data_IF_620487755684
#
_entry.id   IF_620487755684
#
_cell.length_a   1.000
_cell.length_b   1.000
_cell.length_c   1.000
_cell.angle_alpha   90.00
_cell.angle_beta   90.00
_cell.angle_gamma   90.00
#
_symmetry.space_group_name_H-M   'P 1'
#
loop_
_entity.id
_entity.type
_entity.pdbx_description
1 polymer ?
#
# COMPACT_ATOMS: atom_id res chain seq x y z
N UNK A 1 32.80 -12.85 -14.36
CA UNK A 1 31.91 -11.64 -14.48
C UNK A 1 32.09 -10.35 -13.97
N UNK A 2 32.68 -9.35 -14.51
CA UNK A 2 33.09 -7.88 -13.66
C UNK A 2 31.78 -7.44 -13.10
N UNK A 3 32.44 -7.33 -11.95
CA UNK A 3 30.88 -6.70 -10.90
C UNK A 3 30.77 -5.05 -11.53
N UNK A 4 29.33 -4.48 -12.07
CA UNK A 4 29.07 -3.36 -12.21
C UNK A 4 29.55 -2.19 -11.90
N UNK A 5 30.01 -1.31 -12.16
CA UNK A 5 30.78 -0.45 -11.66
C UNK A 5 29.66 0.42 -10.20
N UNK A 6 29.60 1.15 -9.19
CA UNK A 6 28.37 1.63 -8.62
C UNK A 6 27.57 2.67 -9.33
N UNK A 7 28.22 3.33 -10.40
CA UNK A 7 27.53 4.20 -11.13
C UNK A 7 26.74 3.54 -12.08
N UNK A 8 26.64 2.32 -12.39
CA UNK A 8 26.03 1.74 -13.41
C UNK A 8 24.79 0.89 -12.49
N UNK A 9 24.85 0.51 -11.41
CA UNK A 9 23.70 -0.07 -10.30
C UNK A 9 22.99 1.27 -10.01
N UNK A 10 23.65 2.77 -9.97
CA UNK A 10 22.96 3.52 -9.76
C UNK A 10 21.98 4.27 -10.86
N UNK A 11 21.79 3.79 -12.15
CA UNK A 11 21.13 4.04 -13.20
C UNK A 11 19.84 3.84 -13.18
N UNK A 12 19.69 2.99 -12.25
CA UNK A 12 18.28 2.18 -12.29
C UNK A 12 17.26 3.05 -10.68
N UNK A 13 17.79 3.94 -10.32
CA UNK A 13 17.06 4.97 -9.65
C UNK A 13 16.62 5.73 -10.31
N UNK A 14 15.19 6.28 -9.45
CA UNK A 14 14.56 7.63 -9.75
C UNK A 14 15.11 8.35 -9.07
N UNK A 15 15.08 9.81 -10.08
CA UNK A 15 15.43 11.36 -9.90
C UNK A 15 15.59 11.66 -8.82
N UNK A 16 14.19 11.92 -8.03
CA UNK A 16 13.60 12.17 -7.44
C UNK A 16 14.06 11.98 -5.67
N UNK A 17 14.29 10.78 -5.67
CA UNK A 17 14.75 9.86 -4.39
C UNK A 17 16.32 9.94 -4.02
N UNK A 18 16.80 9.88 -5.46
CA UNK A 18 18.32 9.86 -5.69
C UNK A 18 18.58 11.01 -5.04
N UNK A 19 18.37 12.36 -5.36
CA UNK A 19 18.27 13.47 -5.17
C UNK A 19 18.49 13.74 -3.88
N UNK A 20 17.55 13.52 -3.25
CA UNK A 20 17.06 13.40 -1.55
C UNK A 20 18.23 12.91 -0.82
N UNK A 21 18.48 11.66 -1.13
CA UNK A 21 19.77 10.77 -0.75
C UNK A 21 20.91 11.30 -1.01
N UNK A 22 21.06 12.55 -2.20
CA UNK A 22 22.55 13.23 -2.32
C UNK A 22 22.73 14.29 -1.49
N UNK A 23 21.63 14.40 -1.35
CA UNK A 23 21.89 16.13 -0.46
C UNK A 23 21.31 16.05 1.10
N UNK A 24 20.78 14.58 0.88
CA UNK A 24 20.62 14.31 2.57
C UNK A 24 22.27 13.90 3.14
N UNK A 25 22.79 13.00 2.30
CA UNK A 25 24.03 12.60 2.59
C UNK A 25 25.74 13.74 2.84
N UNK A 26 25.45 14.78 1.87
CA UNK A 26 25.86 15.96 1.38
C UNK A 26 26.22 17.24 1.87
N UNK A 27 24.51 17.49 2.41
CA UNK A 27 24.41 18.37 3.07
C UNK A 27 24.19 19.72 1.62
N UNK A 28 24.42 19.48 0.69
CA UNK A 28 24.35 20.56 -0.15
C UNK A 28 23.48 20.96 -0.72
N UNK A 29 23.07 21.59 -0.33
CA UNK A 29 21.24 22.44 -0.74
C UNK A 29 21.42 23.18 -2.04
N UNK A 30 22.36 23.54 -2.55
CA UNK A 30 22.19 24.39 -3.71
C UNK A 30 22.14 22.88 -4.93
N UNK A 31 22.36 21.86 -4.72
CA UNK A 31 21.32 20.80 -5.64
C UNK A 31 20.06 20.60 -5.81
N UNK A 32 19.15 21.08 -4.73
CA UNK A 32 18.09 21.35 -4.72
C UNK A 32 17.23 22.33 -5.96
N UNK A 33 17.49 23.45 -5.91
CA UNK A 33 17.55 24.32 -6.61
C UNK A 33 17.65 23.89 -8.49
N UNK A 34 18.82 23.63 -8.36
CA UNK A 34 19.20 22.75 -9.68
C UNK A 34 18.22 21.95 -10.45
N UNK A 35 17.65 21.25 -9.69
CA UNK A 35 16.76 19.69 -10.30
C UNK A 35 15.18 19.97 -9.96
N UNK A 36 14.88 21.27 -9.06
CA UNK A 36 13.66 21.15 -8.41
C UNK A 36 12.17 21.93 -9.96
N UNK A 37 13.27 22.41 -10.88
CA UNK A 37 12.08 22.51 -12.22
C UNK A 37 11.95 21.47 -12.61
N UNK A 38 12.74 20.36 -12.56
CA UNK A 38 12.47 19.21 -13.17
C UNK A 38 11.81 18.08 -13.01
N UNK A 39 10.98 18.13 -11.66
CA UNK A 39 10.28 17.35 -10.86
C UNK A 39 9.28 18.04 -10.50
N UNK A 40 7.87 17.15 -10.65
CA UNK A 40 6.55 17.72 -10.95
C UNK A 40 5.58 16.30 -10.01
N UNK A 41 4.75 16.81 -9.38
CA UNK A 41 3.92 15.83 -9.10
C UNK A 41 2.32 16.16 -8.81
N UNK A 42 1.61 14.88 -7.63
CA UNK A 42 1.38 14.22 -7.99
C UNK A 42 0.75 12.97 -9.29
N UNK A 43 -0.18 13.49 -10.05
CA UNK A 43 -0.57 13.04 -10.93
C UNK A 43 0.04 12.72 -12.11
N UNK A 44 1.11 13.52 -12.95
CA UNK A 44 1.57 13.21 -13.56
C UNK A 44 3.28 13.47 -13.32
N UNK A 45 3.58 11.56 -12.40
CA UNK A 45 5.18 12.36 -11.95
C UNK A 45 6.61 12.54 -13.64
N UNK A 46 6.01 13.51 -13.46
CA UNK A 46 7.23 13.97 -14.42
C UNK A 46 8.76 14.49 -13.81
N UNK A 47 9.80 13.40 -14.26
CA UNK A 47 11.14 13.49 -13.72
C UNK A 47 11.64 13.96 -15.26
N UNK A 48 11.57 15.34 -16.04
CA UNK A 48 12.06 15.45 -17.26
C UNK A 48 13.76 15.78 -17.13
N UNK A 49 14.54 15.95 -16.10
CA UNK A 49 15.81 16.76 -16.40
C UNK A 49 16.45 15.80 -17.71
N UNK A 50 16.99 16.90 -18.19
CA UNK A 50 18.10 16.82 -19.15
C UNK A 50 19.09 15.49 -19.27
N UNK A 51 19.45 14.54 -20.36
CA UNK A 51 20.35 13.69 -19.43
C UNK A 51 21.94 13.96 -19.31
N UNK A 52 22.44 15.03 -19.42
CA UNK A 52 23.51 15.45 -18.79
C UNK A 52 23.27 15.86 -17.47
N UNK A 53 22.51 15.92 -17.16
CA UNK A 53 21.88 16.69 -15.50
C UNK A 53 21.88 15.40 -14.90
N UNK A 54 20.93 14.31 -15.45
CA UNK A 54 21.08 13.08 -14.63
C UNK A 54 22.24 12.44 -14.56
N UNK A 55 23.25 12.36 -15.51
CA UNK A 55 24.44 12.02 -15.89
C UNK A 55 25.34 12.65 -14.68
N UNK A 56 25.43 13.94 -15.01
CA UNK A 56 25.60 14.41 -13.07
C UNK A 56 25.51 14.34 -11.95
N UNK A 57 24.45 14.08 -11.58
CA UNK A 57 23.74 13.19 -10.55
C UNK A 57 24.37 12.21 -10.08
N UNK A 58 24.18 11.02 -11.24
CA UNK A 58 24.64 9.64 -10.69
C UNK A 58 26.04 9.68 -10.59
N UNK A 59 26.79 10.77 -11.42
CA UNK A 59 28.62 10.29 -11.14
C UNK A 59 28.77 11.33 -9.24
N UNK A 60 28.35 12.78 -9.25
CA UNK A 60 27.90 13.06 -8.04
C UNK A 60 27.83 11.74 -6.84
N UNK A 61 26.91 10.96 -7.07
CA UNK A 61 26.30 10.13 -6.02
C UNK A 61 27.15 8.83 -5.81
N UNK A 62 27.70 8.55 -6.80
CA UNK A 62 28.91 7.35 -7.13
C UNK A 62 30.38 8.02 -6.22
N UNK A 63 30.40 9.20 -6.34
CA UNK A 63 31.84 9.57 -5.92
C UNK A 63 31.29 9.98 -4.34
N UNK A 64 29.88 10.54 -3.84
CA UNK A 64 30.02 10.86 -2.68
C UNK A 64 29.83 9.12 -1.80
N UNK A 65 29.62 8.48 -2.30
CA UNK A 65 29.45 6.98 -1.81
C UNK A 65 31.00 5.82 -1.61
N UNK A 66 31.22 6.55 -2.72
CA UNK A 66 32.93 5.93 -2.79
C UNK A 66 33.84 6.50 -1.44
N UNK A 67 33.40 7.74 -1.38
CA UNK A 67 34.36 8.85 -0.53
C UNK A 67 33.58 8.47 0.94
N UNK A 68 32.36 8.38 1.34
CA UNK A 68 32.10 7.93 2.56
C UNK A 68 32.51 6.42 2.77
N UNK A 69 32.98 5.64 2.04
CA UNK A 69 32.85 3.92 2.56
C UNK A 69 34.49 3.74 2.34
N UNK A 70 35.57 4.60 1.55
CA UNK A 70 36.64 4.85 2.12
C UNK A 70 37.12 5.80 3.53
N UNK A 71 36.07 6.53 3.88
CA UNK A 71 36.43 7.14 5.16
C UNK A 71 36.78 8.17 4.66
N UNK A 72 37.12 8.95 3.13
CA UNK A 72 37.34 10.11 3.21
C UNK A 72 36.80 11.41 3.22
N UNK A 73 35.13 11.11 3.43
CA UNK A 73 34.31 12.02 3.79
C UNK A 73 33.25 11.64 4.83
N UNK A 74 33.05 11.87 5.59
CA UNK A 74 31.62 11.67 6.80
C UNK A 74 30.04 12.00 5.79
N UNK A 75 29.16 11.27 6.17
CA UNK A 75 28.08 11.68 5.60
C UNK A 75 27.41 12.89 6.72
N UNK A 76 26.62 13.75 6.25
CA UNK A 76 26.06 14.95 6.83
C UNK A 76 25.19 14.66 7.40
N UNK A 77 25.18 14.99 8.84
CA UNK A 77 24.15 15.35 10.16
C UNK A 77 22.79 14.74 9.38
N UNK A 78 21.77 14.39 10.23
CA UNK A 78 20.47 14.67 9.34
C UNK A 78 19.67 15.97 8.83
N UNK A 79 19.31 16.05 8.11
CA UNK A 79 18.56 17.18 7.85
C UNK A 79 18.10 18.17 8.89
N UNK A 80 18.29 19.27 8.66
CA UNK A 80 17.72 20.67 9.88
C UNK A 80 16.04 20.41 9.17
N UNK A 81 15.29 20.96 10.13
CA UNK A 81 14.01 20.97 9.60
C UNK A 81 13.29 21.89 8.51
N UNK A 82 14.20 23.08 8.41
CA UNK A 82 13.86 23.82 7.27
C UNK A 82 14.87 23.38 6.03
N UNK A 83 15.43 22.49 5.80
CA UNK A 83 16.43 21.65 4.65
C UNK A 83 15.26 20.47 4.51
N UNK A 84 14.95 19.82 5.58
CA UNK A 84 14.12 18.18 5.46
C UNK A 84 12.15 19.38 4.65
N UNK A 85 12.03 20.55 5.04
CA UNK A 85 11.33 20.93 4.56
C UNK A 85 11.39 21.35 2.84
N UNK A 86 12.76 22.05 2.51
CA UNK A 86 12.67 22.07 0.91
C UNK A 86 12.96 20.41 0.41
N UNK A 87 13.51 20.02 1.07
CA UNK A 87 14.08 18.25 0.09
C UNK A 87 12.58 17.66 -0.04
N UNK A 88 11.54 17.75 0.81
CA UNK A 88 9.97 16.80 0.91
C UNK A 88 9.16 17.67 -0.38
N UNK A 89 9.34 19.09 -0.22
CA UNK A 89 8.52 20.02 -1.47
C UNK A 89 9.04 19.60 -2.87
N UNK A 90 10.47 18.98 -2.88
CA UNK A 90 11.40 19.13 -3.55
C UNK A 90 11.06 18.00 -4.26
N UNK A 91 11.26 16.88 -3.51
CA UNK A 91 11.18 15.20 -4.01
C UNK A 91 10.06 15.06 -4.19
N UNK A 92 8.35 15.77 -4.13
CA UNK A 92 6.99 15.44 -4.65
C UNK A 92 6.66 16.54 -5.77
N UNK A 93 7.76 17.56 -5.75
CA UNK A 93 7.39 18.70 -7.23
C UNK A 93 6.14 19.57 -6.82
N UNK A 94 5.79 19.39 -5.20
CA UNK A 94 4.60 19.98 -4.49
C UNK A 94 4.75 21.18 -3.67
N UNK A 95 3.39 21.71 -3.22
CA UNK A 95 3.80 22.18 -1.33
C UNK A 95 3.48 21.07 -0.93
N UNK A 96 3.62 20.65 0.28
CA UNK A 96 3.58 19.82 1.44
C UNK A 96 4.04 21.16 3.03
N UNK A 97 2.29 21.25 3.22
CA UNK A 97 2.42 21.75 4.93
C UNK A 97 3.18 21.24 5.77
N UNK A 98 3.88 22.16 6.45
CA UNK A 98 4.56 21.89 7.89
C UNK A 98 4.01 21.20 8.71
N UNK A 99 3.00 21.27 9.05
CA UNK A 99 1.80 20.00 9.76
C UNK A 99 2.50 18.70 9.53
N UNK A 100 2.78 18.15 8.31
CA UNK A 100 2.68 16.98 7.64
C UNK A 100 4.74 16.78 8.13
N UNK A 101 5.40 18.30 8.41
CA UNK A 101 6.58 17.38 8.22
C UNK A 101 7.14 16.34 9.68
N UNK A 102 6.79 16.56 10.94
CA UNK A 102 7.15 15.74 11.95
C UNK A 102 6.74 14.31 11.57
N UNK A 103 5.39 13.86 10.99
CA UNK A 103 5.18 12.83 10.67
C UNK A 103 6.08 12.05 9.62
N UNK A 104 6.32 12.99 8.53
CA UNK A 104 7.03 12.32 7.24
C UNK A 104 8.73 12.25 8.17
N UNK A 105 9.49 13.26 9.02
CA UNK A 105 10.09 12.87 9.68
C UNK A 105 10.71 11.71 10.18
N UNK A 106 9.00 11.42 11.22
CA UNK A 106 8.82 9.69 11.92
C UNK A 106 8.98 8.37 10.91
N UNK A 107 8.49 8.52 9.83
CA UNK A 107 7.91 7.54 8.80
C UNK A 107 9.61 7.30 8.38
N UNK A 108 10.30 8.82 8.25
CA UNK A 108 11.78 8.36 7.23
C UNK A 108 12.66 7.73 7.99
N UNK A 109 12.24 7.85 9.37
CA UNK A 109 13.52 7.50 10.72
C UNK A 109 14.48 8.38 11.31
N UNK A 110 13.92 9.46 10.84
CA UNK A 110 14.68 11.26 11.03
C UNK A 110 14.06 11.62 12.46
N UNK A 111 13.28 11.41 13.23
CA UNK A 111 13.33 11.00 14.51
C UNK A 111 13.90 11.08 15.63
N UNK A 112 14.62 10.13 15.49
CA UNK A 112 15.84 9.24 16.29
C UNK A 112 15.08 7.97 17.06
N UNK A 113 13.94 7.75 16.95
CA UNK A 113 13.32 6.79 17.18
C UNK A 113 12.75 5.44 16.37
N UNK A 114 13.26 4.11 16.21
CA UNK A 114 13.47 3.44 15.34
C UNK A 114 11.87 3.42 15.13
N UNK A 115 11.17 3.03 13.89
CA UNK A 115 9.98 2.64 13.46
C UNK A 115 9.46 1.08 14.05
N UNK A 116 9.88 0.27 14.27
CA UNK A 116 9.51 -0.55 14.81
C UNK A 116 9.25 -0.60 16.58
N UNK A 117 9.95 0.46 16.97
CA UNK A 117 9.90 0.40 18.43
C UNK A 117 8.73 1.19 19.24
N UNK A 118 8.13 0.79 20.41
CA UNK A 118 7.10 1.26 20.55
C UNK A 118 7.59 1.94 21.94
N UNK A 119 7.39 2.94 22.54
CA UNK A 119 7.54 3.49 24.15
C UNK A 119 6.68 3.70 24.84
N UNK A 120 6.42 3.37 26.17
CA UNK A 120 5.53 3.57 27.14
C UNK A 120 5.41 5.21 27.48
N UNK A 121 4.86 6.09 28.20
CA UNK A 121 5.00 7.17 27.78
C UNK A 121 5.16 7.29 29.77
N UNK A 122 4.55 6.56 30.43
CA UNK A 122 4.36 5.91 31.71
C UNK A 122 4.65 4.27 31.91
N UNK A 123 5.44 3.55 32.04
CA UNK A 123 5.79 2.13 32.16
C UNK A 123 4.86 1.89 33.64
N UNK A 124 3.96 1.15 33.34
CA UNK A 124 3.32 0.64 34.73
C UNK A 124 4.36 -0.39 35.22
N UNK A 125 3.70 -1.15 36.59
CA UNK A 125 4.53 -2.04 37.22
C UNK A 125 4.66 -3.35 36.40
N UNK A 126 5.43 -4.04 36.30
CA UNK A 126 5.59 -5.13 35.44
C UNK A 126 4.70 -6.13 35.83
N UNK A 127 4.39 -6.89 37.23
CA UNK A 127 2.69 -6.94 37.56
C UNK A 127 1.46 -6.71 36.93
N UNK A 128 1.35 -5.40 36.86
CA UNK A 128 0.55 -4.71 36.04
C UNK A 128 0.25 -5.59 34.77
N UNK A 129 1.64 -5.24 33.96
CA UNK A 129 2.05 -5.73 32.54
C UNK A 129 1.57 -7.03 32.64
N UNK A 130 1.85 -7.95 33.09
CA UNK A 130 1.85 -9.71 33.03
C UNK A 130 0.46 -10.05 33.36
N UNK A 131 -0.43 -9.05 33.91
CA UNK A 131 -1.76 -9.26 34.22
C UNK A 131 -2.71 -8.91 33.21
N UNK A 132 -2.26 -7.91 32.29
CA UNK A 132 -3.09 -7.27 31.10
C UNK A 132 -3.05 -8.18 29.94
N UNK A 133 -4.14 -8.64 29.42
CA UNK A 133 -4.00 -9.33 28.46
C UNK A 133 -5.03 -8.59 27.68
N UNK A 134 -4.60 -8.37 25.71
CA UNK A 134 -5.53 -7.83 24.94
C UNK A 134 -5.98 -9.29 23.84
N UNK A 135 -7.38 -9.02 23.41
CA UNK A 135 -7.62 -9.67 22.22
C UNK A 135 -7.56 -8.89 20.61
N UNK A 136 -6.87 -9.29 19.78
CA UNK A 136 -7.49 -8.88 18.65
C UNK A 136 -8.19 -9.85 17.75
N UNK A 137 -8.89 -8.84 16.47
CA UNK A 137 -10.14 -9.93 15.33
C UNK A 137 -9.17 -9.58 14.36
N UNK A 138 -8.99 -10.83 13.99
CA UNK A 138 -8.27 -11.12 12.30
C UNK A 138 -6.38 -10.83 12.52
N UNK A 139 -6.24 -12.12 12.09
CA UNK A 139 -4.69 -11.76 11.79
C UNK A 139 -4.35 -11.67 10.29
N UNK A 140 -4.81 -10.66 9.82
CA UNK A 140 -4.82 -9.45 8.58
C UNK A 140 -3.55 -8.72 8.79
N UNK A 141 -2.94 -7.86 7.89
CA UNK A 141 -2.37 -7.14 7.98
C UNK A 141 -1.99 -6.25 9.38
N UNK A 142 -3.27 -5.37 9.90
CA UNK A 142 -3.89 -4.63 11.01
C UNK A 142 -3.34 -5.43 12.47
N UNK A 143 -4.15 -6.89 12.48
CA UNK A 143 -3.58 -7.66 13.12
C UNK A 143 -2.19 -8.41 13.62
N UNK A 144 -2.05 -8.43 12.58
CA UNK A 144 -0.01 -8.85 12.80
C UNK A 144 0.42 -7.82 13.14
N UNK A 145 0.47 -6.63 12.57
CA UNK A 145 0.87 -5.38 13.09
C UNK A 145 0.86 -5.05 14.50
N UNK A 146 -0.44 -5.04 14.72
CA UNK A 146 -0.88 -4.74 16.05
C UNK A 146 -0.27 -5.91 17.09
N UNK A 147 -0.24 -7.43 16.42
CA UNK A 147 0.35 -8.66 17.56
C UNK A 147 2.36 -8.04 17.97
N UNK A 148 2.46 -7.36 16.28
CA UNK A 148 3.85 -7.43 16.87
C UNK A 148 4.43 -6.04 17.70
N UNK A 149 3.55 -4.76 17.62
CA UNK A 149 3.63 -3.78 18.59
C UNK A 149 3.07 -4.27 20.18
N UNK A 150 2.31 -4.79 20.26
CA UNK A 150 2.03 -5.44 21.62
C UNK A 150 3.42 -6.29 22.32
N UNK A 151 3.90 -7.20 21.24
CA UNK A 151 4.80 -8.03 21.79
C UNK A 151 5.96 -6.96 22.49
N UNK A 152 6.58 -5.52 21.53
CA UNK A 152 7.04 -4.77 21.90
C UNK A 152 7.17 -4.37 23.13
N UNK A 153 6.04 -4.11 23.17
CA UNK A 153 5.28 -3.30 24.61
C UNK A 153 5.55 -4.46 25.96
N UNK A 154 5.75 -5.56 25.56
CA UNK A 154 5.85 -6.82 26.57
C UNK A 154 4.61 -7.06 26.89
N UNK A 155 3.42 -6.70 26.09
CA UNK A 155 1.69 -7.15 26.39
C UNK A 155 1.65 -9.05 25.89
N UNK A 156 0.88 -9.22 27.20
CA UNK A 156 0.33 -10.75 26.42
C UNK A 156 -0.68 -10.32 25.58
N UNK A 157 -1.06 -10.96 24.77
CA UNK A 157 -2.11 -11.12 23.29
C UNK A 157 -2.38 -12.13 22.96
N UNK A 158 -3.67 -12.35 22.62
CA UNK A 158 -4.58 -13.19 21.72
C UNK A 158 -5.03 -12.63 20.32
N UNK A 159 -4.68 -13.17 19.29
CA UNK A 159 -4.99 -12.98 18.08
C UNK A 159 -6.30 -14.05 17.80
N UNK A 160 -7.15 -14.10 17.11
CA UNK A 160 -8.10 -14.91 16.71
C UNK A 160 -8.68 -14.24 15.07
N UNK A 161 -8.50 -15.88 14.43
CA UNK A 161 -8.11 -15.71 13.08
C UNK A 161 -9.30 -16.89 12.65
N UNK A 162 -10.42 -16.77 11.69
CA UNK A 162 -11.25 -17.03 11.31
C UNK A 162 -10.81 -18.33 10.14
N UNK A 163 -9.26 -18.08 9.62
CA UNK A 163 -8.64 -18.69 8.26
C UNK A 163 -8.06 -19.66 9.61
N UNK A 164 -7.29 -20.97 8.33
CA UNK A 164 -6.10 -21.51 9.05
C UNK A 164 -5.01 -20.73 8.74
N UNK A 165 -5.10 -19.74 8.49
CA UNK A 165 -3.57 -18.70 8.27
C UNK A 165 -3.69 -17.40 8.17
N UNK A 166 -2.60 -16.59 8.46
CA UNK A 166 -2.74 -15.25 8.44
C UNK A 166 -2.90 -14.82 6.64
N UNK A 167 -3.16 -13.54 6.59
CA UNK A 167 -3.56 -12.78 5.39
C UNK A 167 -4.33 -12.23 4.96
N UNK A 168 -5.85 -12.56 6.09
CA UNK A 168 -6.74 -11.56 6.16
C UNK A 168 -7.16 -11.89 4.38
N UNK A 169 -7.45 -10.24 3.92
CA UNK A 169 -8.00 -9.82 2.42
C UNK A 169 -7.33 -11.24 1.89
N UNK A 170 -5.66 -10.69 1.48
CA UNK A 170 -5.08 -11.58 0.52
C UNK A 170 -4.85 -13.02 0.59
N UNK A 171 -5.60 -13.76 1.76
CA UNK A 171 -5.62 -15.23 1.58
C UNK A 171 -7.09 -15.63 1.51
N UNK A 172 -7.95 -14.64 1.41
CA UNK A 172 -9.09 -14.87 1.53
C UNK A 172 -9.98 -14.61 -0.06
N UNK A 173 -9.24 -13.62 -0.40
CA UNK A 173 -9.60 -13.42 -2.04
C UNK A 173 -8.54 -13.63 -3.50
N UNK A 174 -9.57 -15.34 -3.72
CA UNK A 174 -8.56 -15.90 -5.04
C UNK A 174 -9.05 -15.61 -6.20
N UNK A 175 -9.94 -14.80 -6.74
CA UNK A 175 -10.14 -14.50 -8.00
C UNK A 175 -9.65 -14.20 -8.64
N UNK A 176 -9.31 -14.73 -10.05
CA UNK A 176 -8.77 -14.13 -11.26
C UNK A 176 -8.03 -12.77 -11.41
N UNK A 177 -6.67 -12.22 -11.24
CA UNK A 177 -5.85 -11.31 -11.46
C UNK A 177 -6.43 -10.40 -10.16
N UNK A 178 -6.05 -10.93 -8.95
CA UNK A 178 -6.19 -10.43 -7.78
C UNK A 178 -5.11 -9.88 -7.44
N UNK A 179 -4.87 -8.47 -6.67
CA UNK A 179 -3.69 -7.74 -7.06
C UNK A 179 -3.72 -6.22 -6.22
N UNK A 180 -2.80 -5.89 -5.80
CA UNK A 180 -3.07 -4.82 -5.35
C UNK A 180 -3.28 -3.47 -5.96
N UNK A 181 -3.81 -2.51 -5.61
CA UNK A 181 -3.84 -1.56 -6.65
C UNK A 181 -3.34 0.05 -6.10
N UNK A 182 -2.30 -0.02 -4.86
CA UNK A 182 -1.45 0.57 -4.40
C UNK A 182 0.03 0.17 -4.64
N UNK A 183 0.49 1.09 -5.26
CA UNK A 183 2.64 0.59 -5.25
C UNK A 183 2.48 -0.45 -4.08
N UNK A 184 3.61 -1.44 -3.91
CA UNK A 184 3.49 -1.95 -3.33
C UNK A 184 5.22 -1.75 -2.49
N UNK A 185 5.64 -0.58 -2.54
CA UNK A 185 7.04 0.01 -1.87
C UNK A 185 6.31 0.76 -0.87
N UNK A 186 4.90 1.15 -0.74
CA UNK A 186 4.28 1.88 0.22
C UNK A 186 3.32 0.77 0.60
N UNK A 187 2.79 -0.24 -0.23
CA UNK A 187 1.79 -0.80 0.61
C UNK A 187 2.33 -2.08 1.41
N UNK A 188 3.18 -1.72 2.18
CA UNK A 188 4.34 -2.72 2.91
C UNK A 188 4.52 -2.24 4.47
N UNK A 189 4.23 -2.62 5.45
CA UNK A 189 5.13 -2.56 6.70
C UNK A 189 6.19 -1.08 6.38
N UNK A 190 6.34 -0.18 7.20
CA UNK A 190 7.06 1.31 6.99
C UNK A 190 8.75 0.36 8.38
N UNK A 191 8.79 -0.16 8.76
CA UNK A 191 9.55 -0.79 9.62
C UNK A 191 10.08 -2.81 9.11
N UNK A 192 9.18 -3.04 7.97
CA UNK A 192 9.45 -4.30 7.31
C UNK A 192 9.35 -4.27 6.06
N UNK A 193 10.29 -3.07 5.24
CA UNK A 193 9.96 -3.36 3.69
C UNK A 193 10.69 -4.39 3.35
N UNK A 194 10.12 -4.60 2.45
CA UNK A 194 10.92 -5.56 0.63
C UNK A 194 11.06 -4.99 -0.17
N UNK A 195 12.33 -4.77 -0.75
CA UNK A 195 13.57 -4.50 -1.44
C UNK A 195 13.14 -5.36 -2.74
N UNK A 196 12.41 -6.56 -2.65
CA UNK A 196 12.48 -7.81 -3.99
C UNK A 196 11.14 -7.92 -4.72
N UNK A 197 10.19 -7.20 -4.46
CA UNK A 197 8.78 -7.25 -5.30
C UNK A 197 9.24 -7.16 -6.73
N UNK A 198 8.68 -8.41 -7.01
CA UNK A 198 8.20 -8.87 -8.48
C UNK A 198 8.06 -7.73 -9.80
N UNK A 199 7.08 -6.79 -8.94
CA UNK A 199 6.47 -5.98 -9.83
C UNK A 199 6.12 -4.73 -9.13
N UNK A 200 5.93 -3.45 -9.40
CA UNK A 200 5.12 -2.58 -8.92
C UNK A 200 3.95 -2.52 -8.42
N UNK A 201 3.11 -3.61 -8.60
CA UNK A 201 1.79 -3.73 -7.98
C UNK A 201 1.88 -5.32 -7.87
N UNK A 202 1.42 -5.60 -7.04
CA UNK A 202 1.90 -7.42 -6.77
C UNK A 202 0.83 -8.21 -7.13
N UNK A 203 0.80 -9.42 -7.72
CA UNK A 203 -0.13 -10.40 -7.38
C UNK A 203 -0.47 -10.45 -6.05
N UNK A 204 -1.63 -11.00 -5.62
CA UNK A 204 -2.01 -11.59 -4.33
C UNK A 204 -1.26 -12.51 -3.38
N UNK A 205 -0.60 -13.60 -4.11
CA UNK A 205 0.36 -14.55 -3.93
C UNK A 205 1.69 -13.24 -3.08
N UNK A 206 2.03 -12.96 -4.11
CA UNK A 206 3.65 -12.38 -3.08
C UNK A 206 3.08 -11.80 -1.74
N UNK A 207 1.76 -10.80 -1.76
CA UNK A 207 1.64 -9.98 -0.79
C UNK A 207 1.20 -11.01 0.26
N UNK A 208 0.75 -12.41 -0.28
CA UNK A 208 0.07 -13.15 1.05
C UNK A 208 1.53 -13.73 1.25
N UNK A 209 2.37 -13.84 0.86
CA UNK A 209 3.97 -14.81 0.66
C UNK A 209 4.86 -13.42 1.80
N UNK A 210 4.48 -12.16 1.34
CA UNK A 210 5.07 -11.16 2.06
C UNK A 210 4.39 -11.33 3.91
N UNK A 211 3.38 -11.55 4.31
CA UNK A 211 2.70 -11.06 5.33
C UNK A 211 3.02 -12.30 6.17
N UNK A 212 2.98 -13.82 5.70
CA UNK A 212 3.61 -15.34 5.91
C UNK A 212 5.25 -15.21 7.05
N UNK A 213 5.79 -14.07 5.69
CA UNK A 213 7.41 -13.93 6.20
C UNK A 213 7.28 -13.37 7.52
N UNK A 214 6.31 -11.85 7.46
CA UNK A 214 6.40 -11.02 8.31
C UNK A 214 5.66 -11.67 9.88
N UNK A 215 4.74 -12.57 9.88
CA UNK A 215 4.26 -13.43 11.32
C UNK A 215 5.18 -14.37 11.46
N UNK A 216 6.14 -14.82 10.76
CA UNK A 216 7.16 -16.01 11.20
C UNK A 216 8.31 -14.96 11.93
N UNK A 217 9.04 -14.41 11.12
CA UNK A 217 10.02 -12.85 11.56
C UNK A 217 9.91 -12.50 12.84
N UNK A 218 8.64 -11.69 12.85
CA UNK A 218 8.11 -11.51 14.52
C UNK A 218 7.35 -12.76 15.21
N UNK A 219 7.71 -13.78 15.41
CA UNK A 219 7.05 -14.82 16.16
C UNK A 219 6.00 -14.11 16.46
N UNK A 220 5.00 -14.21 15.41
CA UNK A 220 3.42 -13.59 16.02
C UNK A 220 2.50 -15.37 15.97
N UNK A 221 3.15 -16.09 15.23
CA UNK A 221 1.91 -16.91 15.00
C UNK A 221 1.60 -17.97 16.14
N UNK A 222 2.63 -17.96 17.55
CA UNK A 222 2.36 -18.70 18.59
C UNK A 222 1.18 -17.97 19.31
N UNK A 223 1.02 -16.62 18.82
CA UNK A 223 0.00 -15.76 19.51
C UNK A 223 -1.08 -15.86 19.26
N UNK A 224 -1.53 -16.87 17.53
CA UNK A 224 -2.60 -16.77 16.81
C UNK A 224 -3.38 -18.32 17.20
N UNK A 225 -4.60 -17.79 17.19
CA UNK A 225 -5.45 -18.74 17.65
C UNK A 225 -6.06 -19.05 15.82
N UNK A 226 -5.77 -19.70 15.45
CA UNK A 226 -6.68 -19.80 13.50
C UNK A 226 -8.03 -20.83 14.14
N UNK A 227 -8.77 -20.96 12.73
CA UNK A 227 -9.94 -21.32 12.84
C UNK A 227 -10.84 -21.40 14.10
N UNK A 228 -10.60 -20.24 14.38
CA UNK A 228 -11.41 -19.17 15.87
C UNK A 228 -12.24 -18.63 15.14
N UNK A 229 -13.28 -18.18 14.99
CA UNK A 229 -14.21 -16.77 14.69
C UNK A 229 -14.57 -16.37 16.50
N UNK A 230 -14.50 -15.18 16.33
CA UNK A 230 -15.14 -14.31 17.27
C UNK A 230 -16.69 -13.99 17.14
N UNK A 231 -17.22 -14.12 17.77
CA UNK A 231 -19.05 -14.11 17.30
C UNK A 231 -19.48 -13.09 17.94
N UNK A 232 -19.25 -12.89 19.75
CA UNK A 232 -19.77 -11.72 20.20
C UNK A 232 -18.77 -11.26 20.98
N UNK A 233 -18.89 -10.21 21.64
CA UNK A 233 -17.95 -9.69 22.22
C UNK A 233 -18.88 -8.39 23.12
N UNK A 234 -18.63 -7.96 24.75
CA UNK A 234 -19.25 -7.22 25.35
C UNK A 234 -18.37 -7.07 26.27
N UNK A 235 -18.54 -5.78 26.33
CA UNK A 235 -17.94 -5.20 27.66
C UNK A 235 -18.66 -5.33 28.84
N UNK A 236 -18.19 -5.84 30.27
CA UNK A 236 -18.64 -5.97 31.39
C UNK A 236 -17.63 -4.80 32.34
N UNK A 237 -18.86 -3.92 33.13
CA UNK A 237 -18.33 -3.04 33.29
C UNK A 237 -18.27 -3.61 35.39
N UNK A 238 -18.98 -4.53 35.61
CA UNK A 238 -18.30 -4.95 37.29
C UNK A 238 -17.20 -5.70 36.89
N UNK A 239 -16.47 -6.50 35.60
CA UNK A 239 -15.15 -7.29 35.81
C UNK A 239 -14.19 -6.56 35.22
N UNK A 240 -14.41 -5.24 34.43
CA UNK A 240 -13.77 -4.36 33.92
C UNK A 240 -12.51 -5.06 32.78
N UNK A 241 -13.42 -5.74 31.76
CA UNK A 241 -13.04 -6.64 30.76
C UNK A 241 -13.81 -6.69 29.86
N UNK A 242 -13.83 -7.41 28.75
CA UNK A 242 -14.40 -7.69 27.37
C UNK A 242 -14.45 -9.45 28.07
N UNK A 243 -15.87 -9.38 27.13
CA UNK A 243 -16.69 -11.00 27.69
C UNK A 243 -16.71 -11.40 26.50
N UNK A 244 -15.95 -12.31 25.51
CA UNK A 244 -15.32 -12.58 24.20
C UNK A 244 -16.01 -13.86 23.90
N UNK A 245 -16.89 -14.48 23.13
CA UNK A 245 -17.30 -15.74 22.78
C UNK A 245 -17.06 -16.14 21.63
N UNK A 246 -15.85 -17.56 21.38
CA UNK A 246 -15.21 -18.13 20.15
C UNK A 246 -15.65 -18.86 19.95
N UNK A 247 -15.82 -18.97 18.03
CA UNK A 247 -16.47 -20.57 17.84
C UNK A 247 -14.82 -21.03 17.56
N UNK A 248 -14.81 -22.48 17.53
CA UNK A 248 -13.77 -23.12 17.76
C UNK A 248 -13.81 -23.84 16.35
N UNK A 249 -12.76 -24.73 15.87
CA UNK A 249 -13.41 -25.11 14.04
C UNK A 249 -13.97 -26.54 14.17
N UNK A 250 -14.63 -27.05 15.15
CA UNK A 250 -15.54 -27.80 15.59
C UNK A 250 -16.80 -27.42 15.61
N UNK A 251 -16.99 -26.38 15.65
CA UNK A 251 -18.14 -25.18 16.34
C UNK A 251 -18.64 -25.26 17.63
N UNK A 252 -17.80 -25.49 18.21
CA UNK A 252 -17.87 -25.80 20.15
C UNK A 252 -17.68 -23.80 19.86
N UNK A 253 -18.83 -23.23 20.76
CA UNK A 253 -18.10 -21.76 21.27
C UNK A 253 -18.16 -21.99 22.99
N UNK A 254 -16.82 -21.19 22.71
CA UNK A 254 -16.27 -20.78 24.42
C UNK A 254 -15.85 -19.96 24.98
N UNK A 255 -15.93 -18.97 25.84
CA UNK A 255 -15.95 -17.63 26.36
C UNK A 255 -14.30 -17.61 26.60
N UNK A 256 -14.04 -16.33 26.41
CA UNK A 256 -12.88 -15.53 26.52
C UNK A 256 -12.87 -14.70 27.24
N UNK A 257 -11.90 -13.91 28.47
CA UNK A 257 -11.39 -12.82 28.43
C UNK A 257 -10.48 -12.06 28.32
N UNK A 258 -10.72 -10.23 28.14
CA UNK A 258 -9.39 -9.55 28.41
C UNK A 258 -9.71 -8.76 28.47
N UNK A 259 -9.00 -7.54 28.83
CA UNK A 259 -8.62 -6.13 29.49
C UNK A 259 -8.88 -5.53 28.60
N UNK A 260 -8.45 -5.53 27.19
CA UNK A 260 -8.51 -4.50 25.95
C UNK A 260 -8.84 -5.30 24.71
N UNK A 261 -9.85 -5.29 23.98
CA UNK A 261 -10.19 -5.82 22.40
C UNK A 261 -10.00 -4.81 21.61
N UNK A 262 -9.24 -5.05 20.28
CA UNK A 262 -8.51 -4.79 19.14
C UNK A 262 -9.55 -5.37 17.94
N UNK A 263 -10.20 -4.33 17.55
CA UNK A 263 -11.26 -4.86 16.15
C UNK A 263 -10.42 -4.58 14.99
N UNK A 264 -9.28 -5.43 14.10
CA UNK A 264 -8.39 -5.80 12.80
C UNK A 264 -9.11 -6.27 12.26
N UNK A 265 -10.73 -6.53 12.16
CA UNK A 265 -11.48 -7.73 10.69
C UNK A 265 -11.29 -6.62 9.61
N UNK A 266 -10.66 -5.77 8.92
CA UNK A 266 -11.01 -5.49 7.41
C UNK A 266 -12.66 -4.13 7.64
N UNK A 267 -12.04 -3.55 6.82
CA UNK A 267 -13.04 -2.72 5.99
C UNK A 267 -14.36 -3.25 5.44
N UNK A 268 -13.85 -4.28 3.97
CA UNK A 268 -14.63 -4.63 3.31
C UNK A 268 -14.71 -6.36 3.22
N UNK A 269 -14.56 -6.71 4.43
CA UNK A 269 -14.51 -8.44 4.62
C UNK A 269 -15.76 -8.94 4.80
N UNK A 270 -16.87 -8.64 4.29
CA UNK A 270 -18.19 -9.51 4.39
C UNK A 270 -18.64 -9.55 3.09
N UNK A 271 -18.62 -9.98 2.11
CA UNK A 271 -19.18 -10.72 0.77
C UNK A 271 -21.19 -10.12 1.06
N UNK A 272 -21.13 -9.43 -0.07
CA UNK A 272 -22.99 -8.90 -0.36
C UNK A 272 -23.47 -9.27 -1.75
N UNK A 273 -24.37 -10.02 -1.84
CA UNK A 273 -25.11 -10.39 -2.85
C UNK A 273 -25.88 -9.30 -3.22
N UNK A 274 -25.92 -9.17 -4.71
CA UNK A 274 -26.92 -7.84 -4.78
C UNK A 274 -28.34 -8.21 -4.74
N UNK A 275 -29.30 -7.74 -4.22
CA UNK A 275 -30.77 -7.98 -4.32
C UNK A 275 -31.71 -7.55 -5.48
N UNK A 276 -31.12 -8.83 -6.27
CA UNK A 276 -31.95 -9.41 -7.35
C UNK A 276 -32.77 -10.26 -7.72
N UNK A 277 -33.94 -10.20 -8.18
CA UNK A 277 -35.65 -10.89 -8.11
C UNK A 277 -34.86 -12.41 -8.88
N UNK A 278 -34.84 -12.99 -8.41
CA UNK A 278 -34.48 -14.51 -9.28
C UNK A 278 -33.34 -15.09 -9.25
N UNK A 279 -32.69 -14.03 -8.52
CA UNK A 279 -31.14 -15.01 -7.80
C UNK A 279 -30.54 -16.23 -7.93
N UNK A 280 -32.02 -16.26 -6.74
CA UNK A 280 -31.98 -17.83 -6.09
C UNK A 280 -32.39 -19.02 -6.98
N UNK A 281 -33.09 -18.55 -8.09
CA UNK A 281 -33.63 -19.56 -8.77
C UNK A 281 -32.72 -19.29 -10.44
N UNK A 282 -31.57 -18.60 -10.61
CA UNK A 282 -30.40 -19.43 -11.28
C UNK A 282 -29.67 -20.50 -11.44
N UNK A 283 -29.74 -21.53 -12.54
CA UNK A 283 -30.00 -22.83 -12.18
C UNK A 283 -27.82 -22.86 -12.82
N UNK A 284 -26.65 -22.28 -12.78
CA UNK A 284 -25.79 -21.98 -13.25
C UNK A 284 -24.84 -21.87 -11.79
N UNK A 285 -23.57 -22.15 -12.14
CA UNK A 285 -22.98 -21.39 -10.64
C UNK A 285 -22.71 -20.17 -10.50
N UNK A 286 -23.11 -19.32 -9.54
CA UNK A 286 -23.14 -18.24 -9.03
C UNK A 286 -22.23 -17.87 -7.93
N UNK A 287 -21.28 -17.04 -7.60
CA UNK A 287 -20.48 -16.73 -6.85
C UNK A 287 -20.08 -14.97 -6.53
N UNK A 288 -19.64 -14.85 -5.29
CA UNK A 288 -19.39 -13.63 -5.02
C UNK A 288 -17.47 -13.68 -5.38
N UNK A 289 -17.22 -12.93 -5.63
CA UNK A 289 -15.39 -12.69 -6.29
C UNK A 289 -14.79 -12.82 -5.18
N UNK A 290 -15.20 -12.28 -3.35
CA UNK A 290 -14.35 -12.88 -2.06
C UNK A 290 -14.59 -14.20 -2.13
N UNK A 291 -15.34 -15.15 -2.48
CA UNK A 291 -15.80 -16.50 -2.12
C UNK A 291 -15.63 -17.14 -3.63
N UNK A 292 -14.77 -16.82 -3.98
CA UNK A 292 -14.10 -17.31 -5.55
C UNK A 292 -13.69 -18.79 -5.82
N UNK A 293 -14.61 -19.78 -6.25
CA UNK A 293 -14.19 -21.66 -6.58
C UNK A 293 -13.10 -21.40 -7.45
N UNK A 294 -12.02 -21.55 -6.99
CA UNK A 294 -10.97 -22.58 -8.22
C UNK A 294 -10.83 -23.39 -8.91
N UNK A 295 -11.53 -24.14 -8.17
CA UNK A 295 -12.15 -25.40 -9.23
C UNK A 295 -13.32 -25.16 -10.58
N UNK A 296 -14.04 -24.43 -10.67
CA UNK A 296 -14.94 -23.80 -11.62
C UNK A 296 -14.36 -23.61 -13.16
N UNK A 297 -14.14 -24.26 -13.83
CA UNK A 297 -13.65 -24.13 -15.20
C UNK A 297 -14.50 -23.28 -16.04
N UNK A 298 -13.90 -21.91 -16.13
CA UNK A 298 -14.77 -20.89 -17.11
C UNK A 298 -14.39 -20.81 -18.66
N UNK A 299 -13.42 -21.59 -19.10
CA UNK A 299 -13.13 -21.58 -20.25
C UNK A 299 -14.39 -22.31 -21.24
N UNK A 300 -14.89 -21.33 -22.36
CA UNK A 300 -15.60 -21.77 -23.39
C UNK A 300 -17.05 -21.35 -22.98
N UNK A 301 -16.86 -20.75 -21.24
CA UNK A 301 -18.68 -20.73 -20.70
C UNK A 301 -19.27 -19.14 -21.28
N UNK A 302 -20.50 -19.20 -21.34
CA UNK A 302 -20.73 -17.63 -20.93
C UNK A 302 -20.55 -17.19 -19.64
N UNK A 303 -19.83 -16.13 -19.36
CA UNK A 303 -20.08 -15.50 -18.12
C UNK A 303 -20.76 -13.90 -17.68
N UNK A 304 -21.66 -14.11 -16.66
CA UNK A 304 -22.33 -12.37 -16.48
C UNK A 304 -21.78 -11.93 -15.18
N UNK A 305 -20.92 -10.84 -15.37
CA UNK A 305 -20.02 -10.51 -14.31
C UNK A 305 -21.09 -8.83 -13.84
N UNK A 306 -21.25 -8.87 -12.50
CA UNK A 306 -22.44 -7.74 -12.49
C UNK A 306 -21.29 -7.17 -10.82
N UNK A 307 -21.42 -5.67 -11.52
CA UNK A 307 -20.38 -4.91 -11.15
C UNK A 307 -18.63 -4.48 -11.82
N UNK A 308 -18.15 -3.47 -11.36
CA UNK A 308 -17.49 -3.30 -12.17
C UNK A 308 -16.12 -2.27 -10.93
N UNK A 309 -16.39 -2.35 -9.54
CA UNK A 309 -15.46 -1.81 -8.82
C UNK A 309 -14.15 -2.82 -8.39
N UNK A 310 -12.83 -1.98 -8.15
CA UNK A 310 -11.44 -2.95 -7.84
C UNK A 310 -11.34 -4.44 -8.44
N UNK A 311 -12.57 -5.50 -7.96
CA UNK A 311 -12.28 -7.01 -8.08
C UNK A 311 -12.96 -7.09 -9.59
N UNK A 312 -13.92 -6.58 -9.82
CA UNK A 312 -14.64 -6.68 -11.52
C UNK A 312 -13.43 -5.78 -12.39
N UNK A 313 -12.29 -5.19 -12.29
CA UNK A 313 -11.52 -4.48 -13.21
C UNK A 313 -10.51 -5.45 -12.97
N UNK A 314 -10.41 -5.91 -12.30
CA UNK A 314 -9.26 -7.43 -12.08
C UNK A 314 -9.83 -8.49 -13.06
N UNK A 315 -10.71 -9.39 -12.60
CA UNK A 315 -11.57 -10.51 -13.03
C UNK A 315 -11.73 -10.22 -14.64
N UNK A 316 -12.28 -8.88 -14.62
CA UNK A 316 -12.78 -8.83 -16.39
C UNK A 316 -11.85 -9.09 -17.25
N UNK A 317 -10.95 -8.09 -17.51
CA UNK A 317 -9.33 -8.63 -18.33
C UNK A 317 -8.98 -10.25 -18.36
N UNK A 318 -9.09 -10.80 -16.54
CA UNK A 318 -7.87 -11.90 -16.62
C UNK A 318 -8.84 -12.81 -17.27
N UNK A 319 -10.01 -13.01 -17.80
CA UNK A 319 -11.07 -13.69 -18.01
C UNK A 319 -11.37 -14.01 -19.28
N UNK A 320 -11.31 -12.64 -19.47
CA UNK A 320 -12.00 -12.21 -21.36
C UNK A 320 -11.68 -13.16 -21.86
N UNK A 321 -10.30 -13.65 -22.35
CA UNK A 321 -9.79 -14.50 -23.32
C UNK A 321 -10.50 -15.78 -23.25
N UNK A 322 -10.83 -15.84 -22.09
CA UNK A 322 -10.90 -17.76 -21.78
C UNK A 322 -12.65 -18.34 -21.92
N UNK A 323 -13.37 -16.95 -21.96
CA UNK A 323 -14.39 -17.29 -21.87
C UNK A 323 -15.10 -17.06 -23.40
N UNK A 324 -16.05 -18.24 -23.36
CA UNK A 324 -17.07 -17.71 -25.15
C UNK A 324 -17.42 -16.43 -24.80
N UNK A 325 -17.98 -16.05 -24.03
CA UNK A 325 -18.54 -14.68 -23.98
C UNK A 325 -18.70 -14.27 -22.22
N UNK A 326 -18.20 -12.53 -22.12
CA UNK A 326 -18.17 -11.80 -21.11
C UNK A 326 -19.20 -10.88 -21.64
N UNK A 327 -20.61 -10.35 -20.55
CA UNK A 327 -21.50 -9.57 -20.24
C UNK A 327 -21.18 -9.24 -19.11
N UNK A 328 -21.07 -7.67 -19.10
CA UNK A 328 -20.64 -6.70 -18.09
C UNK A 328 -21.84 -6.34 -17.73
N UNK A 329 -22.14 -6.06 -16.31
CA UNK A 329 -23.42 -5.31 -15.84
C UNK A 329 -23.00 -3.82 -14.71
N UNK A 330 -22.74 -3.08 -15.54
CA UNK A 330 -22.44 -1.86 -14.86
C UNK A 330 -23.86 -0.43 -14.11
N UNK A 331 -23.76 -0.62 -12.64
CA UNK A 331 -24.81 0.64 -12.27
C UNK A 331 -23.84 1.98 -13.08
N UNK A 332 -22.90 2.08 -12.50
CA UNK A 332 -22.04 3.26 -12.09
C UNK A 332 -20.95 3.66 -12.89
N UNK A 333 -20.31 4.64 -13.81
CA UNK A 333 -18.90 4.14 -14.23
C UNK A 333 -18.12 4.72 -13.02
N UNK A 334 -16.41 4.04 -13.87
CA UNK A 334 -15.90 4.40 -12.24
C UNK A 334 -15.05 4.99 -13.14
N UNK A 335 -14.28 5.94 -12.06
CA UNK A 335 -12.85 6.92 -12.45
C UNK A 335 -11.30 5.65 -12.40
N UNK A 336 -11.07 5.22 -13.71
CA UNK A 336 -10.33 4.26 -13.63
C UNK A 336 -8.54 5.46 -14.21
N UNK A 337 -8.24 5.29 -12.83
CA UNK A 337 -6.62 5.76 -13.42
C UNK A 337 -6.08 4.84 -14.41
N UNK A 338 -5.28 5.48 -15.30
CA UNK A 338 -4.78 4.24 -16.32
C UNK A 338 -2.73 4.66 -15.62
N UNK A 339 -2.33 4.04 -15.09
CA UNK A 339 -0.90 3.40 -14.67
C UNK A 339 -0.36 2.76 -15.50
N UNK A 340 0.72 3.20 -16.29
CA UNK A 340 1.59 2.45 -17.05
C UNK A 340 2.75 1.03 -15.91
N UNK A 341 2.31 1.54 -14.97
CA UNK A 341 3.19 0.26 -14.18
C UNK A 341 2.71 -0.59 -13.96
N UNK A 342 1.27 -0.62 -13.58
CA UNK A 342 0.31 -1.38 -12.88
C UNK A 342 1.15 -2.96 -13.30
N UNK A 343 1.41 -3.02 -14.39
CA UNK A 343 1.71 -4.71 -14.69
C UNK A 343 3.37 -4.75 -14.92
N UNK A 344 4.16 -3.40 -14.69
CA UNK A 344 5.16 -3.44 -15.42
C UNK A 344 6.13 -3.96 -13.73
N UNK A 345 7.44 -5.00 -14.37
CA UNK A 345 8.30 -5.35 -13.24
C UNK A 345 9.44 -4.69 -12.87
N UNK A 346 9.60 -4.88 -11.36
CA UNK A 346 10.69 -3.77 -10.94
C UNK A 346 11.77 -4.23 -11.75
N UNK A 347 12.62 -3.33 -12.34
CA UNK A 347 13.83 -3.46 -12.68
C UNK A 347 15.09 -3.84 -12.13
N UNK A 348 15.72 -4.48 -11.95
CA UNK A 348 17.27 -5.31 -10.83
C UNK A 348 17.74 -3.64 -10.93
N UNK A 349 17.89 -2.82 -11.25
CA UNK A 349 18.73 -1.69 -11.01
C UNK A 349 17.84 -0.71 -9.89
N UNK A 350 16.90 -1.08 -10.18
CA UNK A 350 15.60 -0.13 -8.91
C UNK A 350 15.90 -1.13 -7.76
N UNK A 351 15.38 -2.66 -7.73
CA UNK A 351 15.90 -3.34 -6.27
C UNK A 351 16.71 -2.83 -5.93
N UNK A 352 17.89 -3.26 -6.52
CA UNK A 352 19.57 -2.79 -5.94
C UNK A 352 19.40 -1.33 -5.50
N UNK A 353 19.02 -0.84 -6.17
CA UNK A 353 18.85 0.97 -5.25
C UNK A 353 18.47 0.43 -3.73
N UNK A 354 16.90 0.21 -4.35
CA UNK A 354 16.20 0.28 -3.09
C UNK A 354 16.64 -0.44 -2.10
N UNK A 355 17.61 -1.38 -2.08
CA UNK A 355 18.56 -1.70 -0.84
C UNK A 355 19.96 -1.76 -0.74
N UNK A 356 20.14 -1.34 -1.30
CA UNK A 356 21.97 -0.89 -0.96
C UNK A 356 21.97 0.78 -0.65
N UNK A 357 21.01 1.75 -1.74
CA UNK A 357 21.30 3.06 -1.35
C UNK A 357 21.13 3.77 -0.10
N UNK A 358 21.55 4.09 0.65
CA UNK A 358 21.26 4.64 2.14
C UNK A 358 19.83 5.45 1.81
N UNK A 359 19.29 5.67 2.79
CA UNK A 359 17.87 6.53 2.14
C UNK A 359 16.73 6.69 1.29
N UNK A 360 17.53 6.27 0.44
CA UNK A 360 17.18 6.02 -1.04
C UNK A 360 15.67 5.42 -0.89
N UNK A 361 15.20 4.17 -0.41
CA UNK A 361 13.95 3.22 0.30
C UNK A 361 13.34 4.39 0.95
N UNK A 362 13.48 5.09 1.80
CA UNK A 362 12.92 6.15 2.60
C UNK A 362 12.29 6.94 1.51
N UNK A 363 12.88 7.68 0.88
CA UNK A 363 12.74 8.94 -0.22
C UNK A 363 11.25 8.51 -1.43
N UNK A 364 11.51 7.00 -1.85
CA UNK A 364 10.52 6.44 -2.56
C UNK A 364 9.77 6.46 -1.56
N UNK A 365 9.57 5.67 -1.05
CA UNK A 365 8.39 5.44 -0.05
C UNK A 365 7.56 6.47 0.66
N UNK A 366 8.21 7.74 0.51
CA UNK A 366 7.22 9.28 0.98
C UNK A 366 6.66 9.37 -0.46
N UNK A 367 7.71 9.61 -1.55
CA UNK A 367 7.06 10.13 -2.46
C UNK A 367 6.06 9.49 -2.82
N UNK A 368 5.77 7.81 -2.87
CA UNK A 368 4.75 7.17 -3.12
C UNK A 368 3.59 7.33 -2.30
N UNK A 369 3.65 7.47 -1.11
CA UNK A 369 2.50 7.71 0.16
C UNK A 369 2.11 9.21 -0.48
N UNK A 370 2.88 10.00 -0.56
CA UNK A 370 2.19 11.19 -1.01
C UNK A 370 1.32 11.57 -2.62
N UNK A 371 1.72 10.60 -3.61
CA UNK A 371 1.40 10.82 -4.24
C UNK A 371 -0.21 9.95 -4.04
N UNK A 372 -0.47 8.99 -3.04
CA UNK A 372 -1.22 7.92 -3.11
C UNK A 372 -2.25 8.37 -2.11
N UNK A 373 -2.04 9.54 -1.55
CA UNK A 373 -2.90 9.69 -0.53
C UNK A 373 -3.05 11.30 -0.56
N UNK A 374 -2.38 12.14 0.71
CA UNK A 374 -2.79 13.51 0.50
C UNK A 374 -2.31 14.54 -0.78
N UNK A 375 -1.23 14.26 -1.37
CA UNK A 375 -1.18 14.86 -2.35
C UNK A 375 -2.20 14.71 -3.68
N UNK A 376 -3.59 14.04 -3.65
CA UNK A 376 -4.86 13.86 -4.48
C UNK A 376 -5.91 14.91 -3.90
N UNK A 377 -5.42 15.16 -2.56
CA UNK A 377 -6.72 15.56 -1.67
C UNK A 377 -7.40 17.01 -2.00
N UNK A 378 -6.30 18.06 -2.95
CA UNK A 378 -6.85 19.02 -2.95
C UNK A 378 -8.01 18.86 -4.23
N UNK A 379 -8.12 17.55 -5.37
CA UNK A 379 -8.52 17.47 -6.30
C UNK A 379 -10.00 16.61 -5.92
N UNK A 380 -10.02 16.19 -4.28
CA UNK A 380 -11.10 15.70 -3.81
C UNK A 380 -11.99 17.09 -3.04
N UNK A 381 -11.79 18.34 -3.11
CA UNK A 381 -12.42 19.35 -2.15
C UNK A 381 -13.38 19.94 -2.88
N UNK A 382 -14.70 19.92 -2.69
CA UNK A 382 -15.51 20.65 -3.20
C UNK A 382 -15.74 22.25 -3.08
N UNK A 383 -15.42 22.47 -4.27
CA UNK A 383 -15.23 24.17 -4.68
C UNK A 383 -16.78 24.46 -5.17
N UNK A 384 -17.76 25.49 -4.23
CA UNK A 384 -18.58 25.48 -4.44
C UNK A 384 -18.80 26.87 -5.81
N UNK A 385 -17.89 27.05 -6.07
CA UNK A 385 -17.74 28.61 -6.92
C UNK A 385 -17.67 27.42 -8.03
N UNK A 386 -17.26 26.15 -8.55
CA UNK A 386 -17.11 25.65 -9.76
C UNK A 386 -17.94 25.79 -10.55
N UNK A 387 -17.82 26.05 -11.85
CA UNK A 387 -18.82 26.12 -12.77
C UNK A 387 -19.35 24.64 -13.48
N UNK A 388 -18.96 23.73 -13.54
CA UNK A 388 -19.14 22.69 -13.68
C UNK A 388 -19.61 21.44 -12.72
N UNK A 389 -20.33 21.74 -11.69
CA UNK A 389 -20.35 20.75 -10.68
C UNK A 389 -20.54 19.69 -10.66
N UNK A 390 -21.75 19.64 -11.72
CA UNK A 390 -22.35 18.33 -12.27
C UNK A 390 -21.10 16.77 -12.83
N UNK A 391 -19.61 17.95 -13.57
CA UNK A 391 -18.80 17.32 -14.00
C UNK A 391 -17.80 17.18 -13.20
N UNK A 392 -17.51 17.83 -12.67
CA UNK A 392 -16.68 17.75 -12.04
C UNK A 392 -16.59 18.49 -10.40
N UNK A 393 -15.37 18.58 -9.45
CA UNK A 393 -15.82 18.94 -7.89
C UNK A 393 -14.96 20.43 -8.18
N UNK A 394 -13.82 20.58 -8.57
CA UNK A 394 -12.82 21.59 -8.60
C UNK A 394 -11.74 21.18 -9.93
N UNK A 395 -11.23 22.64 -10.46
CA UNK A 395 -10.31 22.62 -11.51
C UNK A 395 -9.34 21.54 -11.78
N UNK A 396 -8.61 21.14 -10.55
CA UNK A 396 -7.71 19.65 -10.23
C UNK A 396 -8.60 18.82 -10.65
N UNK A 397 -9.46 18.27 -10.41
CA UNK A 397 -10.58 17.70 -10.57
C UNK A 397 -10.82 17.30 -11.77
N UNK A 398 -11.20 18.20 -12.40
CA UNK A 398 -11.57 18.62 -13.95
C UNK A 398 -11.01 18.38 -14.80
N UNK A 399 -9.38 18.67 -14.82
CA UNK A 399 -7.91 18.59 -15.39
C UNK A 399 -7.92 16.92 -14.86
N UNK A 400 -7.97 15.96 -14.28
CA UNK A 400 -7.76 14.80 -14.03
C UNK A 400 -9.06 13.99 -15.10
N UNK A 401 -9.91 14.57 -14.94
CA UNK A 401 -11.48 13.72 -15.66
C UNK A 401 -10.90 14.19 -17.59
N UNK A 402 -10.55 15.17 -17.95
CA UNK A 402 -10.32 15.43 -19.54
C UNK A 402 -8.96 14.31 -19.52
N UNK A 403 -7.80 14.22 -18.56
CA UNK A 403 -6.98 13.58 -19.12
C UNK A 403 -7.53 12.10 -19.12
N UNK A 404 -8.83 11.54 -18.18
CA UNK A 404 -8.93 10.07 -18.27
C UNK A 404 -9.80 10.06 -19.55
N UNK A 405 -10.19 10.91 -20.08
CA UNK A 405 -11.21 10.78 -21.05
C UNK A 405 -10.27 10.56 -22.29
N UNK A 406 -9.58 11.61 -22.65
CA UNK A 406 -8.21 11.62 -23.42
C UNK A 406 -7.43 10.19 -23.63
N UNK A 407 -7.30 9.45 -22.12
CA UNK A 407 -6.76 8.35 -22.58
C UNK A 407 -7.78 7.14 -23.04
N UNK A 408 -8.80 7.32 -22.78
CA UNK A 408 -10.22 6.16 -22.99
C UNK A 408 -10.34 6.72 -24.62
N UNK A 409 -10.26 7.82 -24.61
CA UNK A 409 -10.43 7.88 -26.21
C UNK A 409 -8.84 7.22 -27.02
N UNK A 410 -8.10 7.11 -26.59
CA UNK A 410 -7.03 7.34 -27.28
C UNK A 410 -6.90 5.10 -27.31
N UNK A 411 -7.38 4.62 -26.46
CA UNK A 411 -7.42 2.76 -26.33
C UNK A 411 -8.79 2.49 -27.28
N UNK A 412 -9.82 3.54 -26.92
CA UNK A 412 -11.06 2.86 -27.57
C UNK A 412 -10.72 3.48 -29.34
N UNK A 413 -10.08 4.33 -29.78
CA UNK A 413 -10.02 4.91 -31.03
C UNK A 413 -11.67 5.59 -31.13
N UNK A 414 -11.94 5.36 -32.61
CA UNK A 414 -13.18 6.69 -33.28
C UNK A 414 -14.38 5.28 -33.39
N UNK A 415 -14.24 4.26 -32.71
CA UNK A 415 -14.89 3.54 -32.52
C UNK A 415 -16.63 4.26 -31.54
N UNK A 416 -17.77 4.68 -32.12
CA UNK A 416 -18.66 5.18 -32.43
C UNK A 416 -19.72 4.50 -30.69
N UNK A 417 -19.36 3.28 -31.01
CA UNK A 417 -20.09 1.99 -30.24
C UNK A 417 -19.90 1.91 -28.78
N UNK A 418 -18.21 2.34 -28.69
CA UNK A 418 -17.52 1.43 -27.56
C UNK A 418 -17.42 3.04 -26.99
N UNK A 419 -17.32 4.70 -27.67
CA UNK A 419 -16.97 5.56 -26.99
C UNK A 419 -18.46 5.95 -25.86
N UNK A 420 -19.44 5.25 -26.81
CA UNK A 420 -20.98 6.02 -26.13
C UNK A 420 -20.80 4.63 -24.62
N UNK A 421 -20.08 3.69 -24.36
CA UNK A 421 -19.72 2.95 -23.48
C UNK A 421 -19.18 3.17 -22.28
N UNK A 422 -17.90 3.74 -22.69
CA UNK A 422 -16.78 4.37 -21.65
C UNK A 422 -17.03 5.76 -20.67
#
# INVERSE_FOLDING_TARGET
>A
MTTPSLRTLIEGADLAPLLMMYVQLSGDRAELARYRPHIRGPWSWMEDAPPALRARLHERCAALLEAIQSGREQAAPPPAPDLLAEMVRTCVGQTVPDEYLPLIAHEMGLAGTPLLDVDWRSRPAPQAIDDFHVAVIGAGESGLGMGIKLARLGLRYTIFEKNPTVGGTWFENQYPGCGVDTPNHFYQYSFEPNHDWSRYFSPRDEIWQYLERVADRYAVRPHIRFNTEVTEASWSEARACWEIVVREADGTLRPFSAHALVCAVGQLNRPRFPDIEGLDRFAGPAMHTAKWDPSLALDGRRVAMIGTGASGMQVGPSIADRVAQLSIFQRSPHWAVHNPLYHAKVEPGKKWALANLPHYASWYRFQLFWASADGLYPSLQVDPGWSTPNLSLNAENHAMRERLIEHIRAEVGDDPALLAKA
#
